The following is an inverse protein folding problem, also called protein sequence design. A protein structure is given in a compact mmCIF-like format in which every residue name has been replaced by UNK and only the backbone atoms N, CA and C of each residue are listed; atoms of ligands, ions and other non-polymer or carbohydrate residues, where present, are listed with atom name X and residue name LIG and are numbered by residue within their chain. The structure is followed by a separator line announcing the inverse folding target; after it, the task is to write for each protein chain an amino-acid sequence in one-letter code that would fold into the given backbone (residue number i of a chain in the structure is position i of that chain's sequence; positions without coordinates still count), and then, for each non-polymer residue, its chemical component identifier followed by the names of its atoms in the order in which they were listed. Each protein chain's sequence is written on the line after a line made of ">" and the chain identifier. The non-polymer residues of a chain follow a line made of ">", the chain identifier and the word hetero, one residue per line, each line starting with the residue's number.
data_IF_899264865063
#
_entry.id   IF_899264865063
#
_cell.length_a   1.000
_cell.length_b   1.000
_cell.length_c   1.000
_cell.angle_alpha   90.00
_cell.angle_beta   90.00
_cell.angle_gamma   90.00
#
_symmetry.space_group_name_H-M   'P 1'
#
loop_
_entity.id
_entity.type
_entity.pdbx_description
1 polymer ?
#
# COMPACT_ATOMS: atom_id res chain seq x y z
N UNK A 1 10.84 13.36 18.61
CA UNK A 1 11.11 12.48 17.27
C UNK A 1 11.77 13.47 16.25
N UNK A 2 12.58 12.93 15.56
CA UNK A 2 13.17 13.47 14.41
C UNK A 2 12.97 13.60 12.96
N UNK A 3 11.14 13.89 12.84
CA UNK A 3 10.76 13.49 11.37
C UNK A 3 11.25 14.80 10.13
N UNK A 4 12.38 15.37 10.63
CA UNK A 4 13.54 15.81 9.21
C UNK A 4 14.20 15.03 9.06
N UNK A 5 14.65 14.88 10.37
CA UNK A 5 15.84 13.97 10.15
C UNK A 5 15.39 11.98 9.26
N UNK A 6 14.22 11.86 9.45
CA UNK A 6 13.94 10.88 9.15
C UNK A 6 13.56 10.99 7.30
N UNK A 7 12.98 12.09 7.38
CA UNK A 7 12.39 12.89 5.97
C UNK A 7 13.64 13.08 5.19
N UNK A 8 14.79 13.36 5.30
CA UNK A 8 16.21 14.02 5.01
C UNK A 8 16.63 12.47 4.37
N UNK A 9 16.89 11.89 5.50
CA UNK A 9 17.28 10.19 5.04
C UNK A 9 16.82 9.32 4.29
N UNK A 10 15.57 9.38 4.66
CA UNK A 10 14.84 8.51 3.48
C UNK A 10 14.60 8.95 2.02
N UNK A 11 15.33 10.75 1.59
CA UNK A 11 14.84 11.25 0.46
C UNK A 11 16.29 11.34 0.00
N UNK A 12 17.40 11.27 0.57
CA UNK A 12 18.96 10.55 0.30
C UNK A 12 19.27 9.64 -0.43
N UNK A 13 18.61 8.69 0.97
CA UNK A 13 18.70 6.72 0.05
C UNK A 13 17.89 6.17 -0.97
N UNK A 14 16.39 7.22 -1.59
CA UNK A 14 15.92 7.00 -2.40
C UNK A 14 15.93 7.76 -3.49
N UNK A 15 17.01 8.63 -3.30
CA UNK A 15 17.27 9.47 -4.89
C UNK A 15 17.43 8.60 -5.90
N UNK A 16 18.07 7.42 -6.13
CA UNK A 16 18.52 6.61 -7.06
C UNK A 16 16.95 5.93 -7.73
N UNK A 17 15.87 5.96 -7.12
CA UNK A 17 14.43 5.50 -7.32
C UNK A 17 13.95 6.10 -7.93
N UNK A 18 14.22 7.63 -8.99
CA UNK A 18 13.40 8.64 -9.07
C UNK A 18 12.49 8.16 -9.77
N UNK A 19 12.29 7.37 -10.55
CA UNK A 19 11.52 6.77 -11.33
C UNK A 19 10.05 6.13 -10.38
N UNK A 20 9.87 5.80 -9.36
CA UNK A 20 8.89 5.83 -8.40
C UNK A 20 9.30 7.01 -7.16
N UNK A 21 9.99 6.88 -6.50
CA UNK A 21 10.12 7.58 -5.23
C UNK A 21 9.80 9.35 -5.73
N UNK A 22 8.37 9.98 -5.08
CA UNK A 22 8.21 11.17 -5.31
C UNK A 22 8.78 12.25 -4.45
N UNK A 23 9.73 11.59 -3.07
CA UNK A 23 9.84 12.36 -2.17
C UNK A 23 8.68 12.45 -0.74
N UNK A 24 9.42 12.98 0.29
CA UNK A 24 7.60 13.07 1.38
C UNK A 24 8.70 14.05 1.96
N UNK A 25 7.77 15.33 2.82
CA UNK A 25 7.77 16.20 3.38
C UNK A 25 7.32 15.62 5.29
N UNK A 26 7.56 17.28 6.15
CA UNK A 26 8.10 16.95 6.99
C UNK A 26 6.27 16.39 7.71
N UNK A 27 5.57 17.81 6.57
CA UNK A 27 4.09 17.62 6.94
C UNK A 27 3.14 16.40 6.61
N UNK A 28 3.96 15.54 5.61
CA UNK A 28 3.29 14.16 4.95
C UNK A 28 3.61 13.29 6.77
N UNK A 29 4.85 13.45 7.11
CA UNK A 29 5.29 12.25 8.02
C UNK A 29 4.84 12.80 9.13
N UNK A 30 4.05 14.20 9.90
CA UNK A 30 3.22 13.95 10.86
C UNK A 30 2.61 13.66 10.42
N UNK A 31 1.39 13.61 9.37
CA UNK A 31 0.01 13.20 8.96
C UNK A 31 0.36 11.81 9.17
N UNK A 32 1.18 11.10 8.65
CA UNK A 32 1.23 9.51 9.14
C UNK A 32 1.64 9.01 10.40
N UNK A 33 2.10 9.89 11.09
CA UNK A 33 2.48 9.83 12.61
C UNK A 33 1.08 9.95 13.24
N UNK A 34 0.03 10.56 12.56
CA UNK A 34 -1.43 10.80 13.62
C UNK A 34 -2.46 9.34 13.43
N UNK A 35 -1.93 8.36 12.88
CA UNK A 35 -2.59 7.28 12.58
C UNK A 35 -2.48 6.48 13.55
N UNK A 36 -3.66 6.08 14.16
CA UNK A 36 -3.87 5.48 15.72
C UNK A 36 -3.14 3.90 15.54
N UNK A 37 -2.48 3.44 14.38
CA UNK A 37 -1.50 2.34 14.16
C UNK A 37 -0.12 2.43 14.02
N UNK A 38 0.09 3.70 14.40
CA UNK A 38 1.45 4.47 14.15
C UNK A 38 2.50 3.83 15.77
N UNK A 39 3.63 3.02 14.76
CA UNK A 39 4.33 2.57 16.27
C UNK A 39 5.43 3.52 16.33
N UNK A 40 5.74 4.78 17.03
CA UNK A 40 6.66 5.09 17.54
C UNK A 40 7.80 4.54 18.09
N UNK A 41 7.68 3.28 19.32
CA UNK A 41 9.26 2.36 19.64
C UNK A 41 9.61 2.16 18.58
N UNK A 42 9.41 1.50 17.38
CA UNK A 42 10.04 1.10 16.81
C UNK A 42 10.55 1.61 15.36
N UNK A 43 11.19 2.30 15.97
CA UNK A 43 11.79 3.58 14.80
C UNK A 43 13.67 3.33 15.26
N UNK A 44 14.15 3.46 14.51
CA UNK A 44 15.82 3.48 14.64
C UNK A 44 16.77 4.34 13.42
N UNK A 45 17.89 5.40 13.80
CA UNK A 45 18.13 6.01 13.17
C UNK A 45 19.82 5.34 13.34
N UNK A 46 20.32 4.75 12.05
CA UNK A 46 21.79 4.69 12.26
C UNK A 46 22.59 5.50 11.99
N UNK A 47 24.03 5.89 12.69
CA UNK A 47 24.62 6.96 12.42
C UNK A 47 26.21 7.28 12.17
N UNK A 48 26.62 7.61 11.67
CA UNK A 48 28.17 7.70 11.59
C UNK A 48 29.11 8.98 11.76
N UNK A 49 29.47 9.22 12.49
CA UNK A 49 30.42 9.98 13.00
C UNK A 49 29.77 11.37 12.94
N UNK A 50 28.69 11.09 13.83
CA UNK A 50 27.25 11.93 14.14
C UNK A 50 26.17 12.13 13.26
N UNK A 51 26.30 11.42 12.19
CA UNK A 51 25.27 12.09 10.64
C UNK A 51 24.58 10.68 10.88
N UNK A 52 23.17 11.06 10.43
CA UNK A 52 22.48 9.95 10.00
C UNK A 52 22.52 9.59 8.96
N UNK A 53 22.47 8.30 8.40
CA UNK A 53 23.03 7.66 7.29
C UNK A 53 22.26 6.65 6.77
N UNK A 54 21.22 5.86 7.65
CA UNK A 54 20.13 5.13 7.74
C UNK A 54 18.98 5.12 8.61
N UNK A 55 17.75 4.33 8.40
CA UNK A 55 16.85 4.21 8.75
C UNK A 55 16.63 2.83 8.45
N UNK A 56 15.40 2.45 9.76
CA UNK A 56 14.69 1.29 9.49
C UNK A 56 13.09 1.72 10.78
N UNK A 57 12.55 0.92 10.46
CA UNK A 57 10.79 1.05 10.83
C UNK A 57 10.37 -0.41 11.18
N UNK A 58 10.56 -0.80 12.74
CA UNK A 58 10.27 -2.10 13.07
C UNK A 58 9.10 -1.86 13.92
N UNK A 59 7.99 -2.21 13.15
CA UNK A 59 6.44 -2.02 13.40
C UNK A 59 6.21 -3.68 13.87
N UNK A 60 5.40 -3.50 14.99
CA UNK A 60 4.61 -4.25 15.90
C UNK A 60 3.25 -4.11 15.47
N UNK A 61 2.14 -5.28 14.53
CA UNK A 61 0.84 -5.24 14.38
C UNK A 61 0.42 -5.75 15.81
N UNK A 62 -0.62 -4.74 16.23
CA UNK A 62 -1.11 -5.15 17.23
C UNK A 62 -2.47 -5.72 17.39
N UNK A 63 -3.39 -5.71 15.95
CA UNK A 63 -4.44 -6.51 15.72
C UNK A 63 -4.24 -7.75 14.79
N UNK A 64 -3.43 -8.18 14.68
CA UNK A 64 -2.73 -9.31 14.02
C UNK A 64 -2.47 -10.78 14.95
N UNK A 65 -3.31 -11.44 15.42
CA UNK A 65 -3.73 -12.76 15.81
C UNK A 65 -2.21 -13.73 15.78
N UNK A 66 -1.66 -13.31 14.29
CA UNK A 66 -0.72 -14.21 13.93
C UNK A 66 0.52 -14.11 15.07
N UNK A 67 0.55 -12.55 15.63
CA UNK A 67 1.82 -11.96 16.43
C UNK A 67 2.70 -11.20 15.32
N UNK A 68 2.70 -10.76 14.00
CA UNK A 68 3.65 -10.54 13.25
C UNK A 68 3.94 -8.92 13.03
N UNK A 69 4.93 -8.61 12.68
CA UNK A 69 5.98 -7.75 12.54
C UNK A 69 6.75 -7.20 11.24
N UNK A 70 6.11 -6.37 10.96
CA UNK A 70 7.06 -5.42 9.85
C UNK A 70 8.48 -4.73 9.94
N UNK A 71 8.90 -4.51 9.01
CA UNK A 71 10.46 -3.97 8.59
C UNK A 71 10.22 -3.08 7.45
N UNK A 72 9.55 -1.95 7.85
CA UNK A 72 9.53 -0.49 6.83
C UNK A 72 10.58 0.49 7.11
N UNK A 73 10.51 1.10 5.84
CA UNK A 73 11.48 2.26 5.88
C UNK A 73 13.07 2.22 6.26
N UNK A 74 13.37 0.73 5.56
CA UNK A 74 14.55 0.39 5.56
C UNK A 74 15.65 0.60 4.63
N UNK A 75 16.17 1.44 5.02
CA UNK A 75 17.38 2.37 4.09
C UNK A 75 18.39 2.56 4.29
N UNK A 76 19.97 2.81 3.51
CA UNK A 76 20.46 3.38 3.89
C UNK A 76 21.25 4.45 2.68
N UNK A 77 21.64 5.50 3.16
CA UNK A 77 22.25 6.85 2.36
C UNK A 77 23.11 6.10 1.34
N UNK A 78 23.30 6.24 -0.46
CA UNK A 78 24.19 5.36 -1.05
C UNK A 78 25.34 5.52 -0.65
N UNK A 79 25.88 6.62 -0.77
CA UNK A 79 27.31 6.77 -0.23
C UNK A 79 27.66 6.26 1.27
N UNK A 80 27.19 5.40 1.76
CA UNK A 80 27.28 5.16 3.34
C UNK A 80 26.69 2.95 3.03
N UNK A 81 26.56 2.65 2.16
CA UNK A 81 26.69 1.51 1.82
C UNK A 81 27.71 0.59 1.94
N UNK A 82 27.27 -0.75 1.86
CA UNK A 82 28.67 -1.80 1.87
C UNK A 82 29.80 -1.62 3.25
N UNK A 83 29.11 -1.08 4.16
CA UNK A 83 29.68 -0.63 5.73
C UNK A 83 29.29 -1.26 6.46
N UNK A 84 28.29 -2.53 6.64
CA UNK A 84 28.03 -3.02 7.46
C UNK A 84 26.10 -2.52 8.45
N UNK A 85 26.12 -0.61 8.04
CA UNK A 85 24.47 -0.65 8.25
C UNK A 85 23.83 -0.76 8.33
N UNK A 86 23.52 -1.69 6.72
CA UNK A 86 22.02 -2.18 6.88
C UNK A 86 21.94 -3.73 7.37
N UNK A 87 23.05 -4.51 7.46
CA UNK A 87 22.93 -5.61 8.61
C UNK A 87 22.57 -5.17 9.74
N UNK A 88 23.15 -4.04 10.43
CA UNK A 88 23.39 -3.46 11.92
C UNK A 88 21.52 -3.26 12.07
N UNK A 89 20.96 -2.14 10.92
CA UNK A 89 19.90 -1.98 11.35
C UNK A 89 18.36 -2.97 11.07
N UNK A 90 18.58 -3.82 10.38
CA UNK A 90 18.14 -5.52 9.91
C UNK A 90 18.24 -6.28 11.57
N UNK A 91 19.36 -6.46 12.04
CA UNK A 91 19.56 -7.02 13.56
C UNK A 91 18.71 -6.31 14.36
N UNK A 92 18.63 -4.85 14.50
CA UNK A 92 17.86 -4.27 15.42
C UNK A 92 16.68 -4.28 15.75
N UNK A 93 16.00 -4.19 14.35
CA UNK A 93 14.64 -4.07 13.49
C UNK A 93 13.95 -5.71 13.93
N UNK A 94 14.86 -6.65 13.78
CA UNK A 94 14.48 -8.20 14.17
C UNK A 94 14.96 -8.11 15.84
N UNK A 95 15.42 -7.99 16.31
CA UNK A 95 15.56 -7.88 17.98
C UNK A 95 14.30 -7.09 18.59
N UNK A 96 14.40 -5.85 18.14
CA UNK A 96 13.28 -5.38 18.73
C UNK A 96 11.73 -5.75 18.46
N UNK A 97 11.49 -6.30 17.22
CA UNK A 97 10.12 -7.33 17.08
C UNK A 97 9.70 -8.45 17.96
N UNK A 98 11.04 -8.89 18.04
CA UNK A 98 11.57 -10.42 18.99
C UNK A 98 10.99 -10.10 20.29
N UNK A 99 11.66 -8.64 20.84
CA UNK A 99 11.32 -8.29 22.02
C UNK A 99 10.11 -7.93 22.27
N UNK A 100 9.48 -7.40 21.44
CA UNK A 100 8.06 -7.51 21.64
C UNK A 100 7.11 -8.62 20.96
N UNK A 101 7.80 -9.64 21.29
CA UNK A 101 6.19 -10.95 21.04
C UNK A 101 6.07 -11.22 19.62
N UNK A 102 6.71 -10.15 18.40
CA UNK A 102 6.74 -11.04 17.57
C UNK A 102 6.89 -12.26 17.26
N UNK A 103 6.16 -12.84 16.11
CA UNK A 103 6.98 -14.60 15.73
C UNK A 103 7.34 -14.69 14.58
N UNK A 104 6.61 -13.65 13.84
CA UNK A 104 6.56 -13.35 12.34
C UNK A 104 7.14 -12.18 12.32
N UNK A 105 8.02 -12.00 11.10
CA UNK A 105 8.66 -10.83 10.87
C UNK A 105 8.49 -11.03 9.06
N UNK A 106 7.59 -9.29 8.35
CA UNK A 106 7.77 -9.51 6.93
C UNK A 106 9.16 -8.08 7.08
N UNK A 107 9.35 -8.22 5.75
CA UNK A 107 10.31 -7.19 4.83
C UNK A 107 10.01 -7.27 3.59
N UNK A 108 10.10 -5.88 2.67
CA UNK A 108 9.62 -6.14 1.33
C UNK A 108 10.62 -5.00 0.76
N UNK A 109 11.32 -5.69 -0.58
CA UNK A 109 11.85 -4.86 -1.64
C UNK A 109 11.70 -4.66 -3.01
N UNK A 110 11.60 -4.12 -3.79
CA UNK A 110 11.87 -4.01 -5.34
C UNK A 110 12.88 -4.94 -6.51
N UNK A 111 11.88 -5.78 -7.01
CA UNK A 111 13.30 -7.09 -7.80
C UNK A 111 14.33 -6.09 -7.92
N UNK A 112 14.56 -4.99 -8.25
CA UNK A 112 15.82 -5.18 -8.72
C UNK A 112 17.08 -4.63 -7.45
N UNK A 113 16.53 -4.52 -6.58
CA UNK A 113 17.11 -4.88 -5.21
C UNK A 113 17.94 -5.70 -5.17
N UNK A 114 18.82 -5.83 -5.65
CA UNK A 114 19.97 -7.59 -5.30
C UNK A 114 20.41 -7.95 -4.33
N UNK A 115 21.06 -6.34 -3.64
CA UNK A 115 21.88 -6.13 -2.28
C UNK A 115 20.78 -6.93 -1.31
N UNK A 116 19.53 -5.82 -1.60
CA UNK A 116 18.74 -5.96 -0.32
C UNK A 116 17.82 -7.61 -0.46
N UNK A 117 17.81 -8.29 -1.43
CA UNK A 117 17.26 -9.27 -1.58
C UNK A 117 18.70 -10.80 -1.02
N UNK A 118 19.70 -10.61 -1.21
CA UNK A 118 20.81 -11.18 -0.49
C UNK A 118 20.84 -10.84 0.56
N UNK A 119 20.69 -9.78 1.14
CA UNK A 119 20.39 -9.30 3.20
C UNK A 119 19.56 -10.20 3.52
N UNK A 120 18.34 -10.07 2.86
CA UNK A 120 17.06 -10.66 3.18
C UNK A 120 17.56 -12.59 3.63
N UNK A 121 17.66 -13.04 2.42
CA UNK A 121 18.03 -14.06 2.37
C UNK A 121 19.43 -14.87 3.17
N UNK A 122 20.37 -13.87 3.60
CA UNK A 122 21.27 -14.47 4.32
C UNK A 122 21.19 -14.16 5.94
N UNK A 123 19.99 -13.37 5.74
CA UNK A 123 18.92 -13.48 7.07
C UNK A 123 17.94 -14.39 7.52
N UNK A 124 18.09 -15.47 6.89
CA UNK A 124 16.88 -16.61 6.76
C UNK A 124 15.53 -16.38 6.08
N UNK A 125 15.43 -15.16 5.82
CA UNK A 125 14.05 -14.41 5.52
C UNK A 125 13.83 -15.19 4.00
N UNK A 126 12.45 -16.07 3.65
CA UNK A 126 11.88 -16.33 3.03
C UNK A 126 10.84 -15.80 1.80
N UNK A 127 11.62 -15.58 0.43
CA UNK A 127 10.13 -15.18 -0.48
C UNK A 127 9.08 -16.08 -0.29
N UNK A 128 8.16 -15.32 -0.14
CA UNK A 128 6.42 -15.61 0.26
C UNK A 128 4.89 -15.13 -0.60
N UNK A 129 5.65 -13.93 -1.25
CA UNK A 129 4.56 -13.42 -2.06
C UNK A 129 5.38 -12.82 -2.82
N UNK A 130 4.41 -12.15 -4.33
CA UNK A 130 5.24 -10.69 -5.09
C UNK A 130 3.92 -10.00 -4.73
N UNK A 131 4.15 -8.59 -5.18
CA UNK A 131 3.02 -7.60 -5.34
C UNK A 131 3.31 -7.15 -6.28
N UNK A 132 2.52 -6.54 -7.56
CA UNK A 132 2.66 -6.27 -8.81
C UNK A 132 2.25 -4.71 -8.64
N UNK A 133 2.67 -3.68 -8.99
CA UNK A 133 2.38 -2.62 -9.82
C UNK A 133 1.84 -2.18 -10.94
N UNK A 134 0.49 -2.33 -11.71
CA UNK A 134 0.22 -2.35 -12.71
C UNK A 134 -0.68 -1.10 -13.09
N UNK A 135 -0.17 -0.85 -14.33
CA UNK A 135 -0.67 0.21 -15.17
C UNK A 135 -1.32 0.39 -16.28
N UNK A 136 -2.66 0.87 -16.46
CA UNK A 136 -3.35 0.99 -17.92
C UNK A 136 -3.04 2.34 -18.25
N UNK A 137 -3.17 2.62 -20.01
CA UNK A 137 -3.40 4.03 -20.64
C UNK A 137 -4.98 3.58 -20.59
N UNK A 138 -5.89 5.02 -20.30
CA UNK A 138 -6.87 5.10 -20.23
C UNK A 138 -7.47 4.89 -21.82
N UNK A 139 -6.91 5.51 -22.60
CA UNK A 139 -7.23 5.17 -23.95
C UNK A 139 -6.97 3.76 -24.40
N UNK A 140 -6.75 3.09 -24.15
CA UNK A 140 -6.98 1.25 -24.17
C UNK A 140 -7.34 0.19 -23.36
N UNK A 141 -8.59 0.89 -22.60
CA UNK A 141 -9.74 0.50 -22.14
C UNK A 141 -10.53 -0.32 -22.61
N UNK A 142 -10.52 -1.92 -23.13
CA UNK A 142 -11.19 -2.32 -23.92
C UNK A 142 -12.78 -1.90 -23.59
N UNK A 143 -13.54 -1.83 -24.74
CA UNK A 143 -15.17 -1.21 -24.81
C UNK A 143 -16.23 -2.19 -24.52
N UNK A 144 -15.54 -3.66 -24.76
CA UNK A 144 -16.56 -4.75 -24.37
C UNK A 144 -16.06 -5.90 -23.17
N UNK A 145 -15.80 -5.41 -22.25
CA UNK A 145 -15.73 -5.56 -20.89
C UNK A 145 -16.70 -6.20 -20.36
N UNK A 146 -17.16 -7.70 -19.97
CA UNK A 146 -18.29 -7.87 -19.30
C UNK A 146 -18.30 -7.56 -17.63
N UNK A 147 -19.59 -6.09 -17.58
CA UNK A 147 -19.42 -5.79 -16.13
C UNK A 147 -21.22 -6.14 -16.00
N UNK A 148 -21.50 -6.42 -14.66
CA UNK A 148 -22.65 -6.54 -13.78
C UNK A 148 -23.14 -5.04 -14.34
N UNK A 149 -24.52 -4.94 -15.42
CA UNK A 149 -24.65 -3.36 -15.05
C UNK A 149 -26.29 -3.41 -14.64
N UNK A 150 -26.50 -4.51 -13.74
CA UNK A 150 -27.65 -4.26 -12.47
C UNK A 150 -27.22 -3.94 -10.76
N UNK A 151 -25.48 -3.43 -11.24
CA UNK A 151 -25.24 -3.02 -10.05
C UNK A 151 -25.09 -1.37 -10.26
N UNK A 152 -25.55 -0.99 -9.21
CA UNK A 152 -25.89 0.70 -8.80
C UNK A 152 -24.57 0.92 -8.12
N UNK A 153 -23.76 2.50 -8.48
CA UNK A 153 -22.87 2.63 -7.92
C UNK A 153 -23.01 4.47 -7.25
N UNK A 154 -22.55 4.56 -6.05
CA UNK A 154 -23.07 5.83 -5.15
C UNK A 154 -21.71 5.89 -4.53
N UNK A 155 -21.62 7.18 -4.76
CA UNK A 155 -20.19 7.97 -3.93
C UNK A 155 -20.69 8.01 -2.25
N UNK A 156 -19.60 7.50 -1.34
CA UNK A 156 -19.31 7.62 0.07
C UNK A 156 -19.46 9.03 0.67
N UNK A 157 -20.42 9.20 0.98
CA UNK A 157 -20.74 10.66 2.10
C UNK A 157 -19.49 10.97 3.50
N UNK A 158 -18.63 11.83 3.17
CA UNK A 158 -17.55 11.23 4.39
C UNK A 158 -17.82 11.61 5.43
N UNK A 159 -18.82 12.74 5.78
CA UNK A 159 -19.67 13.26 7.27
C UNK A 159 -20.56 12.30 7.55
N UNK A 160 -21.05 11.09 6.64
CA UNK A 160 -21.66 10.07 7.17
C UNK A 160 -21.48 9.08 8.40
N UNK A 161 -22.06 9.05 9.11
CA UNK A 161 -21.44 7.67 9.87
C UNK A 161 -21.82 6.19 9.60
N UNK A 162 -23.02 6.41 9.43
CA UNK A 162 -23.39 5.12 8.58
C UNK A 162 -22.49 4.53 7.25
N UNK A 163 -22.25 5.77 6.77
CA UNK A 163 -21.09 6.02 5.76
C UNK A 163 -19.66 4.96 5.61
N UNK A 164 -19.26 5.37 6.63
CA UNK A 164 -17.97 4.71 7.47
C UNK A 164 -18.04 3.55 7.65
N UNK A 165 -19.09 3.42 8.76
CA UNK A 165 -19.43 2.20 9.32
C UNK A 165 -19.68 0.99 8.28
N UNK A 166 -20.04 1.12 7.30
CA UNK A 166 -20.45 0.33 6.32
C UNK A 166 -18.79 0.00 5.13
N UNK A 167 -18.21 0.88 5.36
CA UNK A 167 -17.09 0.68 4.00
C UNK A 167 -15.77 0.30 5.37
N UNK A 168 -16.36 0.75 7.07
CA UNK A 168 -15.26 -0.41 8.03
C UNK A 168 -15.33 -2.08 7.81
N UNK A 169 -16.95 -2.32 8.32
CA UNK A 169 -17.56 -3.93 7.78
C UNK A 169 -17.58 -4.00 6.53
N UNK A 170 -17.61 -3.47 5.29
CA UNK A 170 -17.01 -3.97 3.79
C UNK A 170 -15.39 -4.49 3.29
N UNK A 171 -14.69 -3.69 4.48
CA UNK A 171 -13.36 -3.64 3.94
C UNK A 171 -13.05 -5.03 4.73
N UNK A 172 -13.09 -5.17 6.05
CA UNK A 172 -13.13 -6.06 7.28
C UNK A 172 -13.62 -7.25 6.25
N UNK A 173 -14.63 -7.40 6.03
CA UNK A 173 -15.28 -8.84 5.31
C UNK A 173 -14.49 -9.22 3.88
N UNK A 174 -14.50 -8.00 3.06
CA UNK A 174 -13.94 -8.60 1.97
C UNK A 174 -12.19 -8.86 1.92
N UNK A 175 -11.67 -8.58 2.83
CA UNK A 175 -9.98 -8.61 3.00
C UNK A 175 -9.98 -9.70 4.21
N UNK A 176 -10.73 -10.24 4.87
CA UNK A 176 -10.45 -11.27 5.60
C UNK A 176 -9.41 -12.65 5.31
N UNK A 177 -9.72 -12.54 4.01
CA UNK A 177 -9.05 -14.25 2.98
C UNK A 177 -7.95 -13.79 2.98
N UNK A 178 -7.13 -12.20 2.94
CA UNK A 178 -6.25 -11.93 2.28
C UNK A 178 -4.98 -11.79 2.85
N UNK A 179 -3.89 -12.98 2.36
CA UNK A 179 -2.67 -12.79 3.21
C UNK A 179 -2.17 -11.09 4.17
N UNK A 180 -1.92 -11.68 5.54
CA UNK A 180 -1.27 -9.96 6.12
C UNK A 180 -2.33 -9.11 6.12
N UNK A 181 -3.77 -9.12 6.02
CA UNK A 181 -5.02 -8.16 6.63
C UNK A 181 -5.10 -8.39 8.10
N UNK A 182 -4.92 -7.09 8.24
CA UNK A 182 -5.38 -6.89 9.85
C UNK A 182 -6.41 -6.14 9.75
N UNK A 183 -7.41 -6.54 10.75
CA UNK A 183 -9.02 -5.77 10.83
C UNK A 183 -8.85 -4.60 11.27
N UNK A 184 -9.54 -3.44 10.58
CA UNK A 184 -9.20 -1.91 10.57
C UNK A 184 -10.27 -1.69 12.05
N UNK A 185 -10.09 -1.03 13.03
CA UNK A 185 -11.04 -0.19 13.51
C UNK A 185 -12.03 1.01 12.98
N UNK A 186 -13.31 1.08 13.15
CA UNK A 186 -13.97 2.12 12.86
C UNK A 186 -13.07 3.73 12.81
N UNK A 187 -11.98 4.12 13.91
CA UNK A 187 -11.50 5.09 13.74
C UNK A 187 -10.02 5.14 13.13
N UNK A 188 -9.51 3.95 12.48
CA UNK A 188 -8.42 3.66 11.23
C UNK A 188 -8.92 4.06 10.03
N UNK A 189 -10.30 3.53 9.53
CA UNK A 189 -11.18 3.52 8.83
C UNK A 189 -11.42 5.03 8.42
N UNK A 190 -11.97 5.95 9.71
CA UNK A 190 -12.52 7.53 9.71
C UNK A 190 -11.18 8.27 9.26
N UNK A 191 -10.30 8.01 9.96
CA UNK A 191 -8.62 8.70 9.62
C UNK A 191 -8.47 8.26 8.61
N UNK A 192 -8.27 7.34 7.83
CA UNK A 192 -8.04 6.90 5.99
C UNK A 192 -9.02 7.85 5.27
N UNK A 193 -10.42 7.86 5.63
CA UNK A 193 -11.32 8.67 4.48
C UNK A 193 -10.99 10.03 4.70
N UNK A 194 -10.88 11.18 5.98
CA UNK A 194 -10.53 11.55 5.82
C UNK A 194 -9.04 12.42 6.22
N UNK A 195 -7.86 11.42 6.42
CA UNK A 195 -6.66 11.98 6.42
C UNK A 195 -5.82 11.58 5.46
N UNK A 196 -6.10 11.77 4.19
CA UNK A 196 -4.98 10.92 3.11
C UNK A 196 -4.26 12.07 2.97
N UNK A 197 -2.88 12.00 3.68
CA UNK A 197 -1.67 12.78 3.79
C UNK A 197 -1.17 12.87 2.09
N UNK A 198 -1.46 11.85 1.52
CA UNK A 198 -0.51 12.07 0.08
C UNK A 198 -1.57 11.66 -1.06
N UNK A 199 -3.01 11.76 -1.05
CA UNK A 199 -3.85 11.25 -2.00
C UNK A 199 -4.46 12.96 -1.61
N UNK A 200 -4.56 13.92 -2.57
CA UNK A 200 -5.02 15.21 -2.65
C UNK A 200 -6.91 15.34 -3.28
N UNK A 201 -6.89 14.18 -3.58
CA UNK A 201 -8.46 13.70 -4.47
C UNK A 201 -8.81 12.42 -4.23
N UNK A 202 -9.22 11.96 -2.71
CA UNK A 202 -9.49 10.55 -2.61
C UNK A 202 -11.25 10.30 -2.84
N UNK A 203 -11.87 9.90 -3.42
CA UNK A 203 -13.20 9.31 -3.55
C UNK A 203 -13.22 8.11 -3.77
N UNK A 204 -14.25 7.47 -2.58
CA UNK A 204 -14.87 6.23 -2.30
C UNK A 204 -16.19 6.14 -3.06
N UNK A 205 -16.61 4.73 -3.35
CA UNK A 205 -17.71 4.69 -4.15
C UNK A 205 -18.01 3.29 -3.42
N UNK A 206 -19.54 3.40 -2.98
CA UNK A 206 -20.31 1.92 -2.97
C UNK A 206 -20.92 1.18 -4.27
N UNK A 207 -20.63 -0.19 -4.48
CA UNK A 207 -21.87 -0.67 -5.41
C UNK A 207 -22.55 -1.46 -4.34
N UNK A 208 -23.89 -1.21 -4.76
CA UNK A 208 -25.05 -2.44 -4.56
C UNK A 208 -26.03 -2.99 -5.59
N UNK A 209 -25.91 -4.00 -5.22
CA UNK A 209 -26.80 -5.28 -6.06
C UNK A 209 -28.46 -5.25 -5.48
N UNK A 210 -29.51 -5.44 -5.79
CA UNK A 210 -31.24 -5.58 -5.35
C UNK A 210 -30.81 -4.75 -3.66
N UNK A 211 -30.51 -3.46 -4.01
CA UNK A 211 -30.48 -2.37 -2.50
C UNK A 211 -29.64 -2.95 -1.42
N UNK A 212 -28.83 -4.04 -1.60
CA UNK A 212 -27.67 -4.48 -0.68
C UNK A 212 -26.40 -4.00 -1.03
N UNK A 213 -25.81 -3.34 -0.32
CA UNK A 213 -24.25 -2.59 -0.51
C UNK A 213 -23.43 -4.43 -0.52
N UNK A 214 -22.64 -4.07 -1.59
CA UNK A 214 -21.80 -5.69 -1.76
C UNK A 214 -20.56 -5.91 -2.11
N UNK A 215 -20.03 -4.08 -2.38
CA UNK A 215 -18.69 -3.81 -2.38
C UNK A 215 -18.30 -2.32 -2.32
N UNK A 216 -17.22 -1.84 -2.87
CA UNK A 216 -16.35 -0.73 -2.90
C UNK A 216 -15.45 -1.04 -3.59
N UNK A 217 -15.01 0.65 -4.03
CA UNK A 217 -13.88 1.06 -4.71
C UNK A 217 -13.35 2.74 -4.25
N UNK A 218 -12.21 2.70 -4.75
CA UNK A 218 -11.35 4.34 -4.40
C UNK A 218 -10.60 4.30 -5.57
N UNK A 219 -10.74 5.96 -5.32
CA UNK A 219 -9.44 6.49 -6.29
C UNK A 219 -9.00 7.41 -5.65
N UNK A 220 -7.83 7.80 -6.23
CA UNK A 220 -7.04 8.44 -5.68
C UNK A 220 -6.01 9.53 -6.76
N UNK A 221 -5.50 10.79 -6.71
CA UNK A 221 -4.88 11.66 -7.40
C UNK A 221 -3.26 11.49 -6.33
N UNK A 222 -2.59 11.58 -6.41
CA UNK A 222 -1.22 12.03 -5.73
C UNK A 222 -0.27 13.35 -6.61
N UNK A 223 -0.99 14.31 -6.53
CA UNK A 223 -0.36 15.39 -7.59
C UNK A 223 1.14 15.69 -7.33
N UNK A 224 2.05 14.70 -6.04
CA UNK A 224 3.36 15.25 -6.33
C UNK A 224 3.86 14.26 -7.04
N UNK A 225 3.40 12.66 -6.85
CA UNK A 225 4.00 11.97 -7.89
C UNK A 225 3.74 12.30 -9.09
N UNK A 226 2.57 13.20 -9.63
CA UNK A 226 2.31 13.37 -10.95
C UNK A 226 3.09 14.61 -11.74
N UNK A 227 3.62 15.47 -10.83
CA UNK A 227 4.53 16.62 -10.83
C UNK A 227 6.03 16.39 -11.04
N UNK A 228 6.07 15.29 -10.11
CA UNK A 228 8.08 14.75 -10.07
C UNK A 228 8.01 14.01 -11.35
N UNK A 229 6.84 13.25 -11.74
CA UNK A 229 7.11 12.24 -12.68
C UNK A 229 6.39 12.77 -14.24
N UNK A 230 6.06 13.95 -14.15
CA UNK A 230 5.44 14.74 -15.61
C UNK A 230 4.36 13.58 -16.28
N UNK A 231 3.19 12.82 -15.55
CA UNK A 231 2.71 12.26 -16.06
C UNK A 231 1.15 12.75 -15.71
N UNK A 232 0.14 12.54 -15.87
CA UNK A 232 -1.10 12.32 -15.36
C UNK A 232 -1.81 11.11 -15.28
N UNK A 233 -1.51 10.53 -13.93
CA UNK A 233 -1.54 9.17 -13.59
C UNK A 233 -2.64 9.60 -12.06
N UNK A 234 -3.81 8.53 -12.28
CA UNK A 234 -4.10 7.94 -10.88
C UNK A 234 -4.24 6.96 -10.40
N UNK A 235 -4.75 6.42 -8.93
CA UNK A 235 -4.70 5.09 -8.48
C UNK A 235 -6.13 4.69 -7.99
N UNK A 236 -6.25 3.87 -8.66
CA UNK A 236 -7.85 2.65 -8.04
C UNK A 236 -7.00 1.89 -6.96
N UNK A 237 -7.25 2.65 -6.08
CA UNK A 237 -7.40 2.02 -4.53
C UNK A 237 -7.75 0.90 -4.09
N UNK A 238 -8.55 0.41 -2.99
CA UNK A 238 -8.92 -0.65 -2.73
C UNK A 238 -10.23 -0.96 -3.20
N UNK A 239 -9.88 -2.26 -3.80
CA UNK A 239 -11.96 -2.86 -4.17
C UNK A 239 -12.12 -4.04 -3.50
N UNK A 240 -12.82 -3.55 -2.85
CA UNK A 240 -13.49 -5.33 -2.46
C UNK A 240 -15.04 -5.39 -2.88
N UNK A 241 -15.01 -7.20 -3.01
CA UNK A 241 -16.50 -7.56 -3.10
C UNK A 241 -16.79 -8.39 -2.64
N UNK A 242 -18.01 -8.83 -1.65
CA UNK A 242 -18.25 -9.68 -0.54
C UNK A 242 -18.30 -11.18 -1.40
N UNK A 243 -17.74 -11.65 -0.51
CA UNK A 243 -17.42 -13.44 -1.17
C UNK A 243 -18.78 -13.77 -1.92
N UNK A 244 -20.26 -13.89 -1.71
CA UNK A 244 -21.24 -14.36 -2.03
C UNK A 244 -21.55 -13.81 -3.15
N UNK A 245 -20.91 -12.42 -3.81
CA UNK A 245 -21.38 -11.61 -4.74
C UNK A 245 -20.61 -11.73 -5.61
N UNK A 246 -19.18 -12.46 -5.58
CA UNK A 246 -17.72 -12.21 -6.56
C UNK A 246 -18.17 -13.15 -7.83
N UNK A 247 -17.65 -13.30 -8.68
CA UNK A 247 -17.71 -13.96 -10.18
C UNK A 247 -19.01 -13.73 -10.41
N UNK A 248 -19.81 -12.54 -10.47
CA UNK A 248 -20.83 -12.17 -11.06
C UNK A 248 -20.60 -10.29 -11.66
N UNK A 249 -19.29 -10.26 -11.91
CA UNK A 249 -18.96 -8.77 -12.36
C UNK A 249 -18.92 -7.46 -11.81
N UNK A 250 -19.08 -7.80 -10.48
CA UNK A 250 -19.13 -6.54 -9.63
C UNK A 250 -17.69 -6.33 -9.67
N UNK A 251 -16.49 -6.50 -9.56
CA UNK A 251 -15.28 -6.23 -9.61
C UNK A 251 -15.06 -5.62 -10.56
N UNK A 252 -15.34 -6.30 -12.02
CA UNK A 252 -14.96 -5.53 -12.95
C UNK A 252 -16.10 -4.09 -13.22
N UNK A 253 -17.21 -4.10 -12.91
CA UNK A 253 -17.90 -2.54 -12.78
C UNK A 253 -17.41 -1.46 -11.90
N UNK A 254 -16.74 -1.93 -11.08
CA UNK A 254 -16.41 -1.09 -9.89
C UNK A 254 -14.67 -0.57 -10.28
N UNK A 255 -14.14 -1.38 -11.17
CA UNK A 255 -12.87 -1.20 -11.87
C UNK A 255 -13.25 -0.38 -12.93
N UNK A 256 -13.97 0.07 -13.63
CA UNK A 256 -14.49 0.34 -15.01
C UNK A 256 -14.76 1.64 -14.24
N UNK A 257 -15.62 2.11 -13.32
CA UNK A 257 -16.06 2.91 -12.71
C UNK A 257 -14.96 3.99 -12.43
N UNK A 258 -13.82 3.08 -11.34
CA UNK A 258 -12.73 4.08 -11.19
C UNK A 258 -11.91 4.26 -12.65
N UNK A 259 -12.10 3.96 -13.34
CA UNK A 259 -11.01 4.69 -14.61
C UNK A 259 -11.81 5.27 -15.59
N UNK A 260 -13.23 5.53 -15.21
CA UNK A 260 -14.03 6.88 -15.94
C UNK A 260 -14.14 7.56 -14.74
N UNK A 261 -13.88 7.75 -13.48
CA UNK A 261 -13.63 8.57 -12.42
C UNK A 261 -12.37 9.43 -13.14
N UNK A 262 -11.07 8.70 -13.04
CA UNK A 262 -9.94 9.20 -13.36
C UNK A 262 -9.83 9.85 -14.68
N UNK A 263 -10.38 9.24 -15.85
CA UNK A 263 -10.54 10.13 -17.12
C UNK A 263 -11.29 11.35 -16.74
N UNK A 264 -12.41 11.33 -16.22
CA UNK A 264 -13.13 12.52 -16.10
C UNK A 264 -12.50 13.64 -15.21
N UNK A 265 -11.29 13.43 -14.44
CA UNK A 265 -10.40 14.18 -13.94
C UNK A 265 -8.98 14.26 -14.61
N UNK A 266 -9.51 14.17 -15.70
CA UNK A 266 -8.42 14.12 -16.89
C UNK A 266 -6.85 13.59 -16.94
N UNK A 267 -6.91 12.59 -16.15
CA UNK A 267 -6.33 11.69 -15.98
C UNK A 267 -5.80 10.67 -17.51
N UNK A 268 -4.41 10.01 -17.81
CA UNK A 268 -4.43 9.96 -19.23
C UNK A 268 -3.93 8.15 -18.78
N UNK A 269 -3.48 8.07 -17.34
CA UNK A 269 -3.08 6.46 -16.72
C UNK A 269 -3.90 6.14 -15.28
N UNK A 270 -4.40 5.19 -15.40
CA UNK A 270 -4.26 4.71 -13.98
C UNK A 270 -3.40 3.83 -13.35
N UNK A 271 -3.06 3.06 -12.48
CA UNK A 271 -2.30 2.30 -11.41
C UNK A 271 -3.56 1.51 -10.32
N UNK A 272 -2.71 0.23 -10.12
CA UNK A 272 -3.60 -0.37 -8.87
C UNK A 272 -2.24 -1.34 -8.52
N UNK A 273 -2.35 -2.00 -7.49
CA UNK A 273 -1.77 -3.00 -6.76
C UNK A 273 -2.19 -4.21 -5.91
N UNK A 274 -1.73 -5.41 -6.72
CA UNK A 274 -2.04 -6.65 -6.13
C UNK A 274 -1.13 -7.72 -5.85
N UNK A 275 -1.43 -8.64 -4.70
CA UNK A 275 -0.48 -9.22 -4.57
C UNK A 275 -0.80 -10.43 -5.67
N UNK A 276 0.35 -11.78 -6.04
CA UNK A 276 0.28 -12.92 -6.65
C UNK A 276 -0.76 -14.03 -6.20
N UNK A 277 -0.43 -13.75 -4.68
CA UNK A 277 -0.91 -15.17 -3.80
C UNK A 277 -2.47 -14.58 -3.33
N UNK A 278 -3.07 -13.82 -3.71
CA UNK A 278 -4.41 -13.25 -3.93
C UNK A 278 -5.31 -13.79 -3.89
N UNK A 279 -6.38 -14.72 -3.28
CA UNK A 279 -7.27 -15.47 -3.60
C UNK A 279 -8.37 -15.23 -4.34
N UNK A 280 -8.25 -13.92 -3.84
CA UNK A 280 -10.01 -13.45 -5.38
C UNK A 280 -9.29 -13.60 -6.90
N UNK A 281 -7.70 -13.87 -7.10
CA UNK A 281 -7.35 -13.85 -8.31
C UNK A 281 -7.54 -12.20 -9.28
N UNK A 282 -7.33 -10.88 -8.28
CA UNK A 282 -7.23 -9.98 -8.68
C UNK A 282 -6.60 -9.56 -10.12
N UNK A 283 -5.22 -9.77 -9.82
CA UNK A 283 -4.21 -10.02 -10.79
C UNK A 283 -4.88 -10.49 -12.42
N UNK A 284 -5.74 -11.23 -12.46
CA UNK A 284 -6.61 -11.58 -13.48
C UNK A 284 -7.34 -10.67 -14.17
N UNK A 285 -8.63 -9.99 -12.87
CA UNK A 285 -9.22 -8.85 -12.94
C UNK A 285 -8.65 -7.90 -14.20
N UNK A 286 -7.10 -7.69 -13.50
CA UNK A 286 -6.96 -6.50 -13.95
C UNK A 286 -5.89 -6.59 -15.16
N UNK A 287 -5.24 -7.75 -15.56
CA UNK A 287 -5.13 -8.05 -16.80
C UNK A 287 -6.29 -7.84 -17.95
N UNK A 288 -7.54 -8.62 -17.27
CA UNK A 288 -8.24 -8.59 -18.32
C UNK A 288 -9.14 -7.32 -18.80
N UNK A 289 -9.10 -6.57 -17.86
CA UNK A 289 -9.15 -5.08 -18.25
C UNK A 289 -8.01 -4.55 -18.92
N UNK A 290 -7.46 -5.01 -19.02
CA UNK A 290 -6.15 -4.60 -19.91
C UNK A 290 -5.10 -3.77 -19.01
N UNK A 291 -4.62 -3.52 -17.92
CA UNK A 291 -3.61 -3.12 -16.86
C UNK A 291 -2.35 -4.49 -17.22
N UNK A 292 -1.23 -4.04 -17.32
CA UNK A 292 -0.11 -4.37 -17.43
C UNK A 292 1.13 -4.07 -16.05
N UNK A 293 1.63 -5.07 -15.47
CA UNK A 293 2.68 -5.09 -14.82
C UNK A 293 3.73 -4.37 -15.23
N UNK A 294 4.02 -3.44 -14.51
CA UNK A 294 4.57 -1.74 -14.28
C UNK A 294 6.13 -2.39 -13.19
N UNK A 295 5.33 -2.82 -11.97
CA UNK A 295 6.64 -3.13 -11.23
C UNK A 295 6.99 -4.16 -10.49
N UNK A 296 7.49 -4.94 -9.76
CA UNK A 296 7.74 -5.91 -8.91
C UNK A 296 8.26 -6.04 -7.42
N UNK A 297 7.80 -6.05 -6.33
CA UNK A 297 8.12 -5.96 -5.22
C UNK A 297 8.25 -7.76 -4.64
N UNK A 298 9.15 -7.91 -3.85
CA UNK A 298 8.71 -8.99 -3.37
C UNK A 298 9.06 -8.83 -1.80
N UNK A 299 7.79 -9.45 -1.27
CA UNK A 299 7.84 -9.48 0.19
C UNK A 299 8.74 -11.18 0.78
N UNK A 300 9.53 -10.86 1.84
CA UNK A 300 10.02 -11.70 2.38
C UNK A 300 9.66 -12.09 3.92
N UNK A 301 9.66 -12.86 4.14
CA UNK A 301 9.27 -13.58 5.55
C UNK A 301 10.05 -14.55 6.42
N UNK A 302 10.42 -14.30 7.87
CA UNK A 302 11.30 -14.66 8.64
C UNK A 302 10.45 -15.15 9.65
N UNK A 303 10.31 -16.50 10.52
CA UNK A 303 10.09 -16.62 11.58
C UNK A 303 10.60 -17.10 12.74
N UNK A 304 10.74 -16.34 13.76
CA UNK A 304 11.86 -16.24 14.88
C UNK A 304 11.50 -17.61 15.46
#
# INVERSE_FOLDING_TARGET
>A
MDEPVWVEVLDAAYKEYESWWRGINVEEMHEREKSPSFDFEGRFIAELDEKPVGLVYAHAEKLSEEKKGFIYDFCVIPEFRDRGVEEKLAEVAINELKKRGMNVIQSWTGCERSDRVQLLEELDFKLVYKTFDMEINLSNVPSNIGENTQVTISPLRKNVEEDIRTLNWLTNECYEEIPNYSPRTIEETRNSVLNHSHLKEQEIFFAALDQKTVGYTGVGIDEKYNIKQNVKSGRIGRIGVLKPYRRKGIGTRLVLHGLKTLEAKSMIKAMVDTEDNNPTKAVKLYEKVGFKVLQEYLTFEKRL
#
